data_IF_981555812875
#
_entry.id   IF_981555812875
#
_cell.length_a   1.000
_cell.length_b   1.000
_cell.length_c   1.000
_cell.angle_alpha   90.00
_cell.angle_beta   90.00
_cell.angle_gamma   90.00
#
_symmetry.space_group_name_H-M   'P 1'
#
loop_
_entity.id
_entity.type
_entity.pdbx_description
1 polymer ?
#
# COMPACT_ATOMS: atom_id res chain seq x y z
N UNK A 1 41.03 -9.56 23.22
CA UNK A 1 39.87 -8.94 22.99
C UNK A 1 38.73 -10.11 22.58
N UNK A 2 38.34 -9.85 24.01
CA UNK A 2 36.90 -10.50 23.87
C UNK A 2 35.80 -9.23 23.68
N UNK A 3 34.78 -10.03 22.93
CA UNK A 3 33.28 -9.04 22.65
C UNK A 3 32.59 -8.60 24.41
N UNK A 4 32.76 -7.27 23.99
CA UNK A 4 31.56 -6.69 25.56
C UNK A 4 30.52 -6.90 25.82
N UNK A 5 29.57 -7.29 24.10
CA UNK A 5 28.62 -7.95 24.53
C UNK A 5 27.99 -9.27 23.50
N UNK A 6 27.14 -10.08 23.79
CA UNK A 6 27.12 -11.27 22.90
C UNK A 6 26.62 -11.45 21.63
N UNK A 7 27.56 -11.69 21.25
CA UNK A 7 26.84 -11.28 19.55
C UNK A 7 25.48 -12.14 19.01
N UNK A 8 25.10 -13.13 19.96
CA UNK A 8 23.43 -12.97 19.88
C UNK A 8 22.48 -11.75 19.86
N UNK A 9 23.24 -10.78 20.89
CA UNK A 9 22.47 -9.95 21.48
C UNK A 9 22.50 -8.69 20.25
N UNK A 10 23.64 -8.58 19.45
CA UNK A 10 23.27 -7.69 18.51
C UNK A 10 22.34 -8.07 16.70
N UNK A 11 22.25 -9.21 16.88
CA UNK A 11 21.19 -10.39 15.80
C UNK A 11 19.28 -9.42 16.56
N UNK A 12 19.39 -9.60 18.00
CA UNK A 12 18.53 -9.04 18.25
C UNK A 12 17.79 -8.17 17.94
N UNK A 13 19.23 -6.38 18.25
CA UNK A 13 18.96 -5.36 17.52
C UNK A 13 18.63 -5.55 16.29
N UNK A 14 19.21 -5.83 15.21
CA UNK A 14 18.81 -5.99 13.80
C UNK A 14 17.62 -6.26 13.60
N UNK A 15 16.85 -7.65 14.24
CA UNK A 15 15.45 -8.19 13.77
C UNK A 15 14.30 -7.00 14.49
N UNK A 16 14.64 -6.42 15.58
CA UNK A 16 14.07 -5.10 16.15
C UNK A 16 14.50 -4.15 14.59
N UNK A 17 15.60 -3.49 14.19
CA UNK A 17 15.59 -2.61 13.36
C UNK A 17 15.07 -2.91 12.14
N UNK A 18 15.04 -4.10 11.56
CA UNK A 18 14.48 -4.34 10.31
C UNK A 18 13.01 -4.61 10.45
N UNK A 19 12.47 -4.65 11.31
CA UNK A 19 10.90 -4.43 11.52
C UNK A 19 10.14 -3.79 11.61
N UNK A 20 11.12 -2.35 12.23
CA UNK A 20 10.95 -1.25 12.05
C UNK A 20 10.59 -0.54 10.87
N UNK A 21 12.04 -1.00 10.20
CA UNK A 21 12.17 -0.31 9.10
C UNK A 21 11.05 -0.44 8.20
N UNK A 22 10.34 -2.06 8.07
CA UNK A 22 9.76 -2.94 7.23
C UNK A 22 8.35 -1.99 7.38
N UNK A 23 8.17 -1.66 8.91
CA UNK A 23 6.80 -1.24 9.01
C UNK A 23 6.65 0.26 8.36
N UNK A 24 7.64 1.35 8.83
CA UNK A 24 7.97 2.38 8.11
C UNK A 24 7.40 2.51 6.93
N UNK A 25 7.96 1.68 6.27
CA UNK A 25 8.20 1.58 4.69
C UNK A 25 6.63 1.27 3.76
N UNK A 26 5.98 -0.20 4.81
CA UNK A 26 5.03 -0.50 4.22
C UNK A 26 4.27 0.74 4.89
N UNK A 27 4.03 1.49 5.83
CA UNK A 27 3.15 2.33 6.16
C UNK A 27 2.98 3.47 4.79
N UNK A 28 4.21 3.89 4.94
CA UNK A 28 4.32 4.72 3.44
C UNK A 28 3.84 4.42 2.20
N UNK A 29 4.42 2.80 1.86
CA UNK A 29 3.03 2.46 0.84
C UNK A 29 2.02 2.40 0.81
N UNK A 30 1.32 1.80 2.01
CA UNK A 30 0.40 2.12 2.36
C UNK A 30 -0.77 3.60 1.88
N UNK A 31 0.05 4.23 2.70
CA UNK A 31 -0.48 5.61 3.09
C UNK A 31 -0.55 6.63 1.09
N UNK A 32 0.59 6.08 0.36
CA UNK A 32 0.76 6.01 -1.07
C UNK A 32 -0.37 5.90 -1.55
N UNK A 33 -0.78 4.57 -2.03
CA UNK A 33 -1.30 4.21 -2.90
C UNK A 33 -2.72 4.90 -2.35
N UNK A 34 -3.15 4.32 -0.80
CA UNK A 34 -4.77 4.65 -0.47
C UNK A 34 -4.81 6.50 -0.92
N UNK A 35 -3.47 7.40 -0.35
CA UNK A 35 -3.98 9.28 -0.40
C UNK A 35 -4.21 8.87 -1.99
N UNK A 36 -3.55 8.43 -3.14
CA UNK A 36 -3.38 8.76 -4.29
C UNK A 36 -4.17 7.93 -5.12
N UNK A 37 -5.11 7.47 -4.51
CA UNK A 37 -6.47 6.09 -5.03
C UNK A 37 -7.72 7.51 -5.19
N UNK A 38 -8.21 7.62 -6.53
CA UNK A 38 -9.58 8.34 -6.83
C UNK A 38 -10.66 7.93 -5.82
N UNK A 39 -10.95 9.44 -5.78
CA UNK A 39 -12.33 8.71 -4.70
C UNK A 39 -13.60 9.07 -5.35
N UNK A 40 -14.66 8.28 -5.81
CA UNK A 40 -16.37 8.23 -6.50
C UNK A 40 -17.01 7.87 -4.54
N UNK A 41 -17.05 6.75 -4.23
CA UNK A 41 -17.77 6.66 -3.60
C UNK A 41 -16.51 6.13 -2.04
N UNK A 42 -15.43 6.28 -2.40
CA UNK A 42 -14.46 6.06 -1.48
C UNK A 42 -14.10 4.12 -0.86
N UNK A 43 -15.10 3.70 -2.17
CA UNK A 43 -15.05 1.71 -1.66
C UNK A 43 -13.08 1.58 -2.44
N UNK A 44 -12.96 2.49 -3.47
CA UNK A 44 -11.70 2.05 -3.58
C UNK A 44 -10.50 1.95 -2.68
N UNK A 45 -10.78 3.72 -2.08
CA UNK A 45 -9.31 3.83 -1.40
C UNK A 45 -9.81 2.74 0.36
N UNK A 46 -10.81 2.21 0.07
CA UNK A 46 -11.68 1.23 0.97
C UNK A 46 -10.77 -0.21 1.05
N UNK A 47 -10.62 -0.45 -0.39
CA UNK A 47 -10.18 -1.41 -0.65
C UNK A 47 -9.47 -2.27 -0.66
N UNK A 48 -8.13 -1.60 -0.35
CA UNK A 48 -6.76 -1.49 0.08
C UNK A 48 -6.08 -2.26 1.07
N UNK A 49 -5.93 -3.71 1.20
CA UNK A 49 -5.39 -4.13 2.41
C UNK A 49 -4.27 -4.78 2.46
N UNK A 50 -3.78 -4.64 3.63
CA UNK A 50 -2.25 -5.16 4.38
C UNK A 50 -2.24 -6.22 5.23
N UNK A 51 -1.77 -7.73 4.46
CA UNK A 51 -1.14 -8.74 4.71
C UNK A 51 -0.14 -9.15 5.31
N UNK A 52 0.12 -9.99 5.93
CA UNK A 52 1.47 -10.93 6.17
C UNK A 52 1.37 -12.38 6.07
N UNK A 53 2.70 -12.81 5.08
CA UNK A 53 3.00 -13.80 4.75
C UNK A 53 2.11 -15.04 3.70
N UNK A 54 0.57 -13.88 3.65
CA UNK A 54 -0.39 -14.23 3.11
C UNK A 54 -1.70 -13.44 2.89
N UNK A 55 -1.72 -13.33 1.05
CA UNK A 55 -2.45 -12.19 0.38
C UNK A 55 -4.10 -12.28 1.00
N UNK A 56 -4.92 -11.39 1.19
CA UNK A 56 -5.95 -11.39 1.30
C UNK A 56 -6.75 -10.73 0.02
N UNK A 57 -7.22 -11.67 -0.32
CA UNK A 57 -7.99 -11.98 -1.46
C UNK A 57 -9.44 -10.91 -1.46
N UNK A 58 -9.86 -10.29 -0.26
CA UNK A 58 -11.12 -10.43 -0.12
C UNK A 58 -11.15 -8.56 -0.96
N UNK A 59 -12.89 -8.41 -1.34
CA UNK A 59 -13.37 -6.85 -1.60
C UNK A 59 -14.92 -7.15 -0.96
N UNK A 60 -15.02 -5.92 -0.41
CA UNK A 60 -16.14 -5.46 0.05
C UNK A 60 -16.82 -4.54 -0.25
N UNK A 61 -17.49 -3.80 -1.17
CA UNK A 61 -18.03 -2.58 -2.04
C UNK A 61 -18.59 -2.04 -1.00
N UNK A 62 -19.47 -2.43 -0.19
CA UNK A 62 -19.88 -1.35 1.42
C UNK A 62 -19.01 -1.02 1.70
N UNK A 63 -17.97 -1.36 2.26
CA UNK A 63 -16.85 -0.43 2.82
C UNK A 63 -16.77 0.64 1.65
N UNK A 64 -16.83 1.90 2.99
CA UNK A 64 -16.41 3.49 2.17
C UNK A 64 -15.29 3.74 3.17
N UNK A 65 -14.23 4.65 2.25
CA UNK A 65 -13.55 5.54 3.68
C UNK A 65 -12.64 6.51 1.85
N UNK A 66 -13.81 7.43 2.34
CA UNK A 66 -13.35 8.94 1.07
C UNK A 66 -12.03 9.26 2.03
N UNK A 67 -11.94 9.41 3.00
CA UNK A 67 -10.93 10.00 3.90
C UNK A 67 -9.69 9.14 3.76
N UNK A 68 -9.64 7.72 4.00
CA UNK A 68 -8.44 6.66 3.50
C UNK A 68 -7.92 6.77 5.23
N UNK A 69 -8.03 7.27 6.32
CA UNK A 69 -7.92 7.49 7.33
C UNK A 69 -8.08 5.68 8.20
N UNK A 70 -9.24 5.52 7.89
CA UNK A 70 -9.66 4.32 8.27
C UNK A 70 -8.85 3.06 7.92
N UNK A 71 -8.83 3.12 6.24
CA UNK A 71 -8.17 2.21 5.51
C UNK A 71 -6.73 2.19 5.76
N UNK A 72 -6.18 3.02 6.35
CA UNK A 72 -4.56 2.97 6.26
C UNK A 72 -4.57 2.77 8.34
N UNK A 73 -5.63 3.29 8.78
CA UNK A 73 -5.60 2.68 10.72
C UNK A 73 -5.82 1.31 10.39
N UNK A 74 -6.49 0.42 10.06
CA UNK A 74 -6.79 -0.54 9.96
C UNK A 74 -5.44 -1.59 9.13
N UNK A 75 -4.23 -1.28 7.98
CA UNK A 75 -3.46 -1.43 7.36
C UNK A 75 -2.19 -1.53 8.59
N UNK A 76 -2.14 -0.59 9.32
CA UNK A 76 -0.85 0.04 10.68
C UNK A 76 -1.19 -1.04 11.38
N UNK A 77 -2.70 -1.20 11.63
CA UNK A 77 -3.31 -2.17 12.60
C UNK A 77 -3.15 -3.68 12.51
N UNK A 78 -2.90 -4.04 10.87
CA UNK A 78 -2.34 -5.23 10.83
C UNK A 78 -0.60 -5.56 10.66
N UNK A 79 0.11 -4.40 11.30
CA UNK A 79 1.33 -4.85 11.11
C UNK A 79 2.00 -4.63 12.38
N UNK A 80 0.58 -4.42 13.84
CA UNK A 80 0.98 -4.99 15.24
C UNK A 80 1.52 -6.38 15.19
N UNK A 81 1.37 -7.28 14.47
CA UNK A 81 1.89 -8.93 14.57
C UNK A 81 2.98 -9.10 13.31
N UNK A 82 3.74 -7.80 12.84
CA UNK A 82 4.55 -8.26 11.78
C UNK A 82 5.79 -8.82 12.95
N UNK A 83 6.63 -9.91 12.26
CA UNK A 83 7.90 -10.39 12.73
C UNK A 83 8.95 -10.22 12.20
N UNK A 84 10.03 -10.32 12.53
CA UNK A 84 10.99 -10.17 11.22
C UNK A 84 11.33 -11.30 9.81
N UNK A 85 11.70 -10.79 9.37
CA UNK A 85 12.30 -11.68 7.62
C UNK A 85 10.27 -12.05 7.17
N UNK A 86 9.43 -11.46 7.70
CA UNK A 86 8.13 -11.58 7.26
C UNK A 86 7.68 -10.95 5.85
N UNK A 87 6.84 -11.28 4.61
CA UNK A 87 6.42 -10.57 3.65
C UNK A 87 5.42 -10.05 3.64
N UNK A 88 5.33 -8.74 3.27
CA UNK A 88 3.84 -7.61 3.83
C UNK A 88 3.40 -8.02 2.38
N UNK A 89 1.97 -7.78 2.33
CA UNK A 89 1.33 -7.66 1.05
C UNK A 89 0.55 -6.33 1.24
N UNK A 90 0.30 -5.24 0.15
CA UNK A 90 -0.01 -4.33 0.05
C UNK A 90 -1.15 -4.78 -1.21
N UNK A 91 -2.31 -5.11 -1.37
CA UNK A 91 -3.03 -4.71 -2.24
C UNK A 91 -4.28 -4.50 -2.19
N UNK A 92 -5.08 -4.43 -3.78
CA UNK A 92 -7.08 -4.25 -4.01
C UNK A 92 -7.27 -5.77 -4.71
N UNK A 93 -8.65 -6.20 -4.36
CA UNK A 93 -9.29 -6.67 -5.34
C UNK A 93 -10.34 -6.06 -5.74
N UNK A 94 -10.42 -4.92 -6.03
CA UNK A 94 -11.37 -4.17 -6.19
C UNK A 94 -11.74 -4.58 -8.00
N UNK A 95 -13.19 -5.16 -8.87
CA UNK A 95 -13.19 -5.36 -9.68
C UNK A 95 -12.21 -4.82 -11.10
N UNK A 96 -12.80 -3.12 -10.99
CA UNK A 96 -12.13 -2.40 -11.73
C UNK A 96 -10.68 -1.66 -11.63
N UNK A 97 -9.74 -2.17 -10.43
CA UNK A 97 -8.40 -1.94 -9.63
C UNK A 97 -7.49 -1.88 -11.31
N UNK A 98 -7.91 -2.61 -11.94
CA UNK A 98 -6.98 -3.11 -13.52
C UNK A 98 -7.05 -1.80 -13.93
N UNK A 99 -8.64 -1.52 -14.16
CA UNK A 99 -8.64 -0.21 -14.98
C UNK A 99 -7.91 1.48 -14.47
N UNK A 100 -8.16 1.25 -12.93
CA UNK A 100 -7.71 2.36 -12.52
C UNK A 100 -6.21 2.88 -12.51
N UNK A 101 -5.35 1.22 -12.39
CA UNK A 101 -4.38 1.38 -12.55
C UNK A 101 -3.47 1.48 -14.19
N UNK A 102 -3.91 1.14 -15.11
CA UNK A 102 -3.56 1.04 -16.33
C UNK A 102 -4.33 2.02 -17.26
N UNK A 103 -5.60 2.74 -17.06
CA UNK A 103 -6.17 3.12 -17.86
C UNK A 103 -7.63 2.29 -18.67
N UNK A 104 -8.06 2.14 -19.73
CA UNK A 104 -8.94 1.65 -20.30
C UNK A 104 -10.45 1.99 -19.77
N UNK A 105 -10.79 2.82 -18.90
CA UNK A 105 -11.59 3.43 -18.67
C UNK A 105 -13.18 3.95 -19.70
N UNK A 106 -12.52 3.83 -20.82
CA UNK A 106 -13.60 4.16 -21.67
C UNK A 106 -12.60 4.45 -23.43
N UNK A 107 -13.04 4.26 -24.52
CA UNK A 107 -12.50 4.43 -25.65
C UNK A 107 -12.81 6.24 -26.40
N UNK A 108 -13.57 6.91 -25.07
CA UNK A 108 -14.10 8.18 -25.57
C UNK A 108 -12.57 8.96 -25.21
N UNK A 109 -12.34 10.06 -26.06
CA UNK A 109 -10.88 11.02 -25.78
C UNK A 109 -11.30 11.54 -24.58
N UNK A 110 -12.24 12.03 -23.91
CA UNK A 110 -12.75 13.30 -22.76
C UNK A 110 -14.17 12.32 -22.38
N UNK A 111 -14.42 12.45 -20.81
CA UNK A 111 -15.54 12.29 -20.04
C UNK A 111 -15.16 13.45 -18.90
N UNK A 112 -16.37 13.39 -18.11
CA UNK A 112 -16.60 13.92 -16.48
C UNK A 112 -15.70 13.70 -15.84
N UNK A 113 -15.42 11.87 -15.66
CA UNK A 113 -14.32 10.72 -14.99
C UNK A 113 -12.85 10.88 -15.33
N UNK A 114 -12.74 10.80 -16.91
CA UNK A 114 -11.73 10.43 -17.70
C UNK A 114 -11.27 11.60 -18.90
N UNK A 115 -9.84 11.41 -18.58
CA UNK A 115 -9.06 11.62 -19.80
C UNK A 115 -8.39 10.87 -20.69
N UNK A 116 -7.82 10.92 -21.78
CA UNK A 116 -7.25 9.52 -22.37
C UNK A 116 -7.53 8.06 -21.83
N UNK A 117 -8.78 8.18 -21.59
CA UNK A 117 -8.94 6.62 -21.18
C UNK A 117 -8.37 6.81 -19.57
N UNK A 118 -7.95 7.55 -18.75
CA UNK A 118 -7.61 7.54 -17.39
C UNK A 118 -9.06 8.08 -16.18
N UNK A 119 -8.06 7.44 -14.96
CA UNK A 119 -8.83 8.57 -14.22
C UNK A 119 -8.30 10.14 -14.32
N UNK A 120 -9.21 11.18 -14.23
CA UNK A 120 -8.81 12.46 -13.80
C UNK A 120 -7.72 12.58 -12.51
N UNK A 121 -8.55 11.55 -11.48
CA UNK A 121 -7.83 11.69 -9.98
C UNK A 121 -6.21 10.90 -9.88
N UNK A 122 -6.18 10.33 -10.52
CA UNK A 122 -5.31 8.87 -11.29
C UNK A 122 -4.56 8.82 -12.37
N UNK A 123 -4.59 9.84 -12.91
CA UNK A 123 -4.18 9.47 -14.42
C UNK A 123 -2.78 8.84 -15.04
N UNK A 124 -1.73 8.09 -13.63
CA UNK A 124 -1.09 7.37 -14.00
C UNK A 124 -1.14 6.02 -12.83
N UNK A 125 -2.09 5.78 -12.70
CA UNK A 125 -2.32 4.23 -11.80
C UNK A 125 -2.01 5.13 -10.32
N UNK A 126 -1.69 4.11 -9.42
CA UNK A 126 -1.94 4.41 -8.00
C UNK A 126 -0.43 3.29 -7.50
N UNK A 127 -0.39 2.44 -7.69
CA UNK A 127 0.21 1.40 -7.56
C UNK A 127 2.10 1.73 -7.82
N UNK A 128 2.21 1.98 -9.13
CA UNK A 128 3.34 2.39 -10.18
C UNK A 128 3.81 3.29 -9.37
N UNK A 129 3.03 5.20 -9.74
CA UNK A 129 3.55 5.69 -8.75
C UNK A 129 3.87 5.36 -7.24
N UNK A 130 3.52 5.20 -6.75
CA UNK A 130 3.46 4.36 -5.24
C UNK A 130 4.73 3.90 -4.99
N UNK A 131 4.90 2.92 -5.49
CA UNK A 131 6.56 2.21 -5.91
C UNK A 131 7.58 2.98 -6.13
N UNK A 132 7.47 3.74 -7.23
CA UNK A 132 8.80 4.62 -7.76
C UNK A 132 8.91 5.58 -6.70
N UNK A 133 7.90 6.19 -5.87
CA UNK A 133 8.13 7.03 -4.62
C UNK A 133 8.66 6.05 -3.56
N UNK A 134 8.55 4.79 -3.32
CA UNK A 134 9.31 4.42 -1.88
C UNK A 134 10.55 3.96 -2.06
N UNK A 135 10.78 3.69 -3.94
CA UNK A 135 11.92 3.12 -3.85
C UNK A 135 12.98 4.19 -4.09
N UNK A 136 12.30 5.44 -4.21
CA UNK A 136 13.29 6.58 -4.41
C UNK A 136 13.95 7.33 -2.83
N UNK A 137 12.71 7.08 -1.65
CA UNK A 137 13.01 7.17 -0.68
C UNK A 137 13.63 6.16 0.29
N UNK A 138 13.57 4.95 -0.28
CA UNK A 138 14.27 3.98 0.52
C UNK A 138 15.37 3.24 -0.20
N UNK A 139 15.74 3.16 -0.74
CA UNK A 139 16.33 3.01 -2.15
C UNK A 139 17.78 3.12 -2.22
N UNK A 140 18.52 3.94 -1.03
CA UNK A 140 19.67 4.38 -1.08
C UNK A 140 20.94 3.54 -1.74
#
# INVERSE_FOLDING_TARGET
>A
MGWTSKPSAFTKTIEADLTKKQKDIVIDALGGVVLASPVDTGAYRASHRVSINQTDQSFNEAEKDKGGGSTISKGSSALSRLVPYSTVYIQTNAPYATKIEYGDFTDKPETPKTTGGYSRQAPQGVYGLTFNYIAQKYGG
#
